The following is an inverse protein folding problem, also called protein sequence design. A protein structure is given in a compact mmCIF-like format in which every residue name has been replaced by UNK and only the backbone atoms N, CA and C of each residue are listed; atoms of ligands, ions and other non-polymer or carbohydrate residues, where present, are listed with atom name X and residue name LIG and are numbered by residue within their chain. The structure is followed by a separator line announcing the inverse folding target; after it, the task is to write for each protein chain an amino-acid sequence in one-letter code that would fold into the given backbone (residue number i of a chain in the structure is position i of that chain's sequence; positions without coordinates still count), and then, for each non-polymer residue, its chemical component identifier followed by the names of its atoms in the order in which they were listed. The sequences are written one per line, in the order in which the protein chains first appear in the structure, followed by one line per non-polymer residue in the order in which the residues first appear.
data_IF_869550596098
#
_entry.id   IF_869550596098
#
_cell.length_a   1.000
_cell.length_b   1.000
_cell.length_c   1.000
_cell.angle_alpha   90.00
_cell.angle_beta   90.00
_cell.angle_gamma   90.00
#
_symmetry.space_group_name_H-M   'P 1'
#
loop_
_entity.id
_entity.type
_entity.pdbx_description
1 polymer ?
#
# COMPACT_ATOMS: atom_id res chain seq x y z
N UNK A 1 7.89 -3.39 -12.53
CA UNK A 1 7.16 -2.65 -13.32
C UNK A 1 6.40 -1.55 -13.97
N UNK A 2 5.79 -0.79 -12.55
CA UNK A 2 5.70 0.76 -12.88
C UNK A 2 6.75 1.48 -13.24
N UNK A 3 7.72 1.40 -12.66
CA UNK A 3 8.95 2.29 -12.47
C UNK A 3 10.06 1.70 -14.11
N UNK A 4 9.57 0.50 -14.27
CA UNK A 4 10.41 0.24 -15.60
C UNK A 4 9.36 0.79 -17.05
N UNK A 5 8.84 1.06 -16.87
CA UNK A 5 7.65 1.15 -17.95
C UNK A 5 7.65 2.94 -17.97
N UNK A 6 7.99 3.61 -17.28
CA UNK A 6 8.12 5.16 -16.84
C UNK A 6 9.71 5.61 -17.56
N UNK A 7 10.68 4.68 -17.16
CA UNK A 7 11.34 4.49 -17.70
C UNK A 7 11.92 4.16 -19.15
N UNK A 8 11.62 3.43 -19.72
CA UNK A 8 11.37 3.10 -21.11
C UNK A 8 10.49 3.86 -21.83
N UNK A 9 9.23 4.99 -21.12
CA UNK A 9 8.69 5.88 -21.52
C UNK A 9 9.45 7.16 -21.96
N UNK A 10 10.43 6.73 -21.17
CA UNK A 10 11.78 8.52 -21.07
C UNK A 10 11.49 9.28 -19.88
N UNK A 11 10.99 8.84 -19.32
CA UNK A 11 11.05 9.36 -17.44
C UNK A 11 12.45 9.22 -17.32
N UNK A 12 12.85 10.34 -16.27
CA UNK A 12 14.60 10.24 -15.57
C UNK A 12 14.03 10.69 -14.15
N UNK A 13 12.99 11.77 -13.64
CA UNK A 13 13.04 11.63 -12.37
C UNK A 13 11.36 11.50 -12.04
N UNK A 14 11.38 10.07 -11.43
CA UNK A 14 10.05 9.64 -10.95
C UNK A 14 10.07 9.58 -9.45
N UNK A 15 9.14 10.60 -9.31
CA UNK A 15 8.46 10.60 -7.84
C UNK A 15 7.45 9.90 -7.05
N UNK A 16 8.33 9.06 -6.35
CA UNK A 16 7.41 7.76 -5.19
C UNK A 16 6.64 8.81 -4.63
N UNK A 17 5.42 8.76 -4.09
CA UNK A 17 4.39 9.19 -3.27
C UNK A 17 3.70 8.08 -2.33
N UNK A 18 3.69 8.22 -1.09
CA UNK A 18 3.56 7.30 -0.02
C UNK A 18 5.14 6.29 0.38
N UNK A 19 6.01 6.80 -0.37
CA UNK A 19 7.27 6.09 -0.21
C UNK A 19 7.45 6.33 1.90
N UNK A 20 8.41 5.24 2.23
CA UNK A 20 9.13 5.23 3.46
C UNK A 20 10.38 5.49 3.13
N UNK A 21 11.31 6.24 3.21
CA UNK A 21 12.86 6.61 2.90
C UNK A 21 13.36 5.89 3.85
N UNK A 22 14.52 5.35 3.26
CA UNK A 22 15.33 4.13 3.92
C UNK A 22 16.12 5.44 5.64
N UNK A 23 15.78 5.15 6.48
CA UNK A 23 16.08 5.62 8.01
C UNK A 23 17.43 6.21 7.65
N UNK A 24 17.67 7.51 7.69
CA UNK A 24 19.15 7.76 8.09
C UNK A 24 19.98 7.11 9.25
N UNK A 25 21.03 6.27 8.98
CA UNK A 25 21.91 6.04 9.90
C UNK A 25 22.47 7.42 10.19
N UNK A 26 22.19 8.09 11.51
CA UNK A 26 22.34 9.06 11.95
C UNK A 26 22.06 9.23 13.68
N UNK A 27 22.54 8.73 14.60
CA UNK A 27 22.62 8.87 15.82
C UNK A 27 21.82 8.98 16.83
N UNK A 28 21.59 8.09 17.94
CA UNK A 28 21.64 8.35 19.20
C UNK A 28 19.78 8.56 19.86
N UNK A 29 19.24 7.88 20.68
CA UNK A 29 18.84 7.94 21.75
C UNK A 29 17.96 9.05 22.49
N UNK A 30 16.98 9.44 22.85
CA UNK A 30 16.44 8.62 24.16
C UNK A 30 15.24 8.87 24.03
N UNK A 31 14.54 7.52 24.17
CA UNK A 31 13.00 7.05 25.59
C UNK A 31 11.78 7.73 25.60
N UNK A 32 10.91 7.78 25.34
CA UNK A 32 9.54 8.49 26.25
C UNK A 32 8.25 7.81 25.46
N UNK A 33 7.30 7.40 26.13
CA UNK A 33 6.60 6.11 26.18
C UNK A 33 5.24 6.06 25.38
N UNK A 34 5.11 4.61 24.98
CA UNK A 34 3.88 4.85 23.98
C UNK A 34 2.90 5.19 24.73
N UNK A 35 1.68 5.61 23.90
CA UNK A 35 0.33 5.95 24.25
C UNK A 35 -0.56 5.03 22.73
N UNK A 36 -0.71 4.22 23.49
CA UNK A 36 -1.86 3.74 22.63
C UNK A 36 -3.32 4.50 22.45
N UNK A 37 -3.35 4.68 21.15
CA UNK A 37 -4.84 5.60 19.90
C UNK A 37 -5.47 4.32 19.80
N UNK A 38 -6.61 4.22 21.15
CA UNK A 38 -7.74 3.56 20.99
C UNK A 38 -8.69 5.01 20.03
N UNK A 39 -9.80 4.10 19.36
CA UNK A 39 -10.61 5.11 18.45
C UNK A 39 -11.84 5.45 19.32
N UNK A 40 -12.41 6.74 19.13
CA UNK A 40 -13.88 6.99 19.69
C UNK A 40 -14.92 6.30 19.54
N UNK A 41 -15.47 5.22 20.14
CA UNK A 41 -17.07 5.21 20.17
C UNK A 41 -18.20 6.90 20.89
N UNK A 42 -19.05 6.75 20.14
CA UNK A 42 -20.13 7.87 19.98
C UNK A 42 -21.11 7.45 20.89
N UNK A 43 -21.22 8.30 21.96
CA UNK A 43 -23.01 7.98 22.85
C UNK A 43 -23.95 8.15 22.56
N UNK A 44 -24.85 6.96 22.86
CA UNK A 44 -26.40 7.29 23.10
C UNK A 44 -27.05 6.67 22.21
N UNK A 45 -27.96 5.59 22.34
CA UNK A 45 -29.74 5.85 21.86
C UNK A 45 -30.29 4.92 23.01
N UNK A 46 -31.42 5.33 23.71
CA UNK A 46 -32.02 4.53 24.27
C UNK A 46 -33.11 2.88 24.35
N UNK A 47 -32.78 2.29 24.91
CA UNK A 47 -33.36 0.81 25.65
C UNK A 47 -34.59 0.81 24.08
N UNK A 48 -34.74 -1.06 24.64
CA UNK A 48 -36.40 -1.59 25.08
C UNK A 48 -35.93 -2.48 25.45
N UNK A 49 -36.07 -3.25 27.06
CA UNK A 49 -36.14 -4.41 27.33
C UNK A 49 -37.30 -5.49 27.13
N UNK A 50 -37.25 -6.40 26.82
CA UNK A 50 -38.07 -7.93 26.96
C UNK A 50 -37.56 -9.02 27.52
N UNK A 51 -37.65 -8.87 28.88
CA UNK A 51 -37.64 -10.28 29.30
C UNK A 51 -38.13 -11.75 28.94
N UNK A 52 -37.04 -12.83 29.18
CA UNK A 52 -37.78 -14.12 30.08
C UNK A 52 -36.33 -15.30 30.11
N UNK A 53 -36.38 -16.21 31.00
CA UNK A 53 -35.63 -16.64 31.57
C UNK A 53 -34.76 -17.63 31.93
N UNK A 54 -33.61 -18.14 32.32
CA UNK A 54 -33.03 -19.20 32.98
C UNK A 54 -32.30 -20.48 32.38
N UNK A 55 -31.92 -21.38 33.13
CA UNK A 55 -30.39 -21.27 34.08
C UNK A 55 -29.20 -21.73 33.81
N UNK A 56 -28.26 -21.49 35.08
CA UNK A 56 -27.38 -22.20 35.77
C UNK A 56 -26.18 -23.12 35.13
N UNK A 57 -24.88 -23.00 35.74
CA UNK A 57 -23.88 -23.40 35.17
C UNK A 57 -23.89 -24.58 36.37
N UNK A 58 -23.00 -25.68 36.52
CA UNK A 58 -20.92 -25.77 37.15
C UNK A 58 -20.28 -26.07 36.87
N UNK A 59 -19.42 -25.49 37.07
CA UNK A 59 -17.91 -25.87 37.68
C UNK A 59 -17.41 -27.52 37.04
N UNK A 60 -16.47 -27.38 36.44
CA UNK A 60 -15.47 -28.48 36.31
C UNK A 60 -14.34 -28.18 35.66
N UNK A 61 -12.81 -27.80 36.36
CA UNK A 61 -11.40 -27.88 35.83
C UNK A 61 -10.62 -28.86 36.32
N UNK A 62 -9.89 -29.49 35.80
CA UNK A 62 -8.81 -30.29 36.17
C UNK A 62 -7.26 -29.58 35.36
N UNK A 63 -6.39 -29.19 36.24
CA UNK A 63 -4.74 -28.71 36.07
C UNK A 63 -4.60 -30.26 35.69
N UNK A 64 -3.62 -29.20 33.96
CA UNK A 64 -2.49 -29.51 33.61
C UNK A 64 -1.37 -29.04 33.62
N UNK A 65 -0.04 -29.63 33.57
CA UNK A 65 0.98 -28.23 33.99
C UNK A 65 1.60 -27.95 32.10
N UNK A 66 1.29 -26.74 31.84
CA UNK A 66 2.21 -26.44 30.32
C UNK A 66 3.14 -25.84 30.79
N UNK A 67 4.23 -26.79 30.32
CA UNK A 67 5.61 -25.75 31.28
C UNK A 67 6.14 -25.15 29.64
N UNK A 68 6.50 -24.26 30.39
CA UNK A 68 7.10 -22.86 29.80
C UNK A 68 7.98 -23.24 28.86
N UNK A 69 7.47 -22.84 27.61
CA UNK A 69 8.73 -22.62 25.97
C UNK A 69 8.48 -20.89 26.31
N UNK A 70 9.81 -20.17 25.64
CA UNK A 70 10.03 -18.92 26.21
C UNK A 70 9.25 -18.40 24.90
N UNK A 71 9.84 -16.66 24.80
CA UNK A 71 8.61 -15.96 23.75
C UNK A 71 9.28 -16.75 22.45
N UNK A 72 8.85 -17.16 21.21
CA UNK A 72 9.43 -17.50 20.19
C UNK A 72 10.01 -16.14 19.50
N UNK A 73 11.07 -16.02 19.21
CA UNK A 73 11.83 -15.08 18.65
C UNK A 73 11.09 -14.56 17.73
N UNK A 74 10.83 -12.79 17.58
CA UNK A 74 10.15 -12.53 16.64
C UNK A 74 10.70 -12.60 15.08
N UNK A 75 9.62 -12.70 14.23
CA UNK A 75 9.94 -12.97 12.58
C UNK A 75 10.07 -11.65 12.60
N UNK A 76 11.54 -11.80 11.11
CA UNK A 76 11.64 -10.88 10.38
C UNK A 76 11.33 -9.58 10.10
N UNK A 77 11.26 -8.15 10.48
CA UNK A 77 11.02 -6.85 10.30
C UNK A 77 10.15 -7.08 9.53
N UNK A 78 8.72 -7.37 9.24
CA UNK A 78 7.84 -7.09 8.09
C UNK A 78 7.54 -5.82 7.38
N UNK A 79 8.88 -6.09 6.37
CA UNK A 79 8.37 -4.92 5.71
C UNK A 79 7.09 -4.52 4.72
N UNK A 80 6.51 -3.09 5.48
CA UNK A 80 5.32 -2.53 4.77
C UNK A 80 5.08 -2.73 3.40
N UNK A 81 3.74 -3.28 2.62
CA UNK A 81 3.45 -2.66 1.55
C UNK A 81 4.33 -2.01 1.08
N UNK A 82 4.28 -0.63 1.07
CA UNK A 82 4.47 0.55 0.98
C UNK A 82 6.48 0.50 1.09
N UNK A 83 7.22 -0.27 1.73
CA UNK A 83 8.45 -0.71 1.76
C UNK A 83 8.67 -1.55 0.28
N UNK A 84 8.22 -2.73 0.45
CA UNK A 84 8.24 -3.77 -0.64
C UNK A 84 7.82 -2.69 -1.79
N UNK A 85 6.96 -1.72 -2.59
CA UNK A 85 6.84 -1.20 -3.37
C UNK A 85 7.95 0.01 -3.77
N UNK A 86 8.63 0.64 -2.78
CA UNK A 86 9.63 1.58 -3.05
C UNK A 86 10.89 0.81 -3.16
N UNK A 87 11.13 -0.34 -2.54
CA UNK A 87 12.24 -1.38 -2.92
C UNK A 87 12.61 -1.71 -4.05
N UNK A 88 10.63 -1.82 -4.76
CA UNK A 88 10.95 -2.29 -6.10
C UNK A 88 10.93 -1.00 -7.27
N UNK A 89 10.99 -0.09 -6.61
CA UNK A 89 11.14 1.39 -7.39
C UNK A 89 12.68 1.36 -7.36
N UNK A 90 13.43 1.43 -6.16
CA UNK A 90 14.97 1.63 -6.43
C UNK A 90 15.53 0.61 -7.06
N UNK A 91 15.15 -0.88 -7.36
CA UNK A 91 15.81 -1.91 -7.81
C UNK A 91 15.66 -1.38 -9.40
N UNK A 92 14.34 -1.36 -10.06
CA UNK A 92 14.02 -1.01 -11.07
C UNK A 92 15.17 0.13 -11.12
N UNK A 93 15.25 1.11 -11.10
CA UNK A 93 16.26 2.06 -11.43
C UNK A 93 17.12 1.97 -11.31
N UNK A 94 18.02 0.72 -10.33
CA UNK A 94 19.27 0.33 -10.66
C UNK A 94 19.55 -0.45 -11.39
N UNK A 95 18.57 -1.90 -12.28
CA UNK A 95 18.34 -2.80 -13.28
C UNK A 95 18.61 -1.35 -14.34
N UNK A 96 18.50 -0.12 -14.93
CA UNK A 96 18.49 0.21 -16.01
C UNK A 96 19.70 1.75 -15.80
N UNK A 97 20.82 1.59 -14.49
CA UNK A 97 21.94 2.40 -14.46
C UNK A 97 21.42 3.56 -13.94
N UNK A 98 20.42 3.93 -13.28
CA UNK A 98 19.63 4.99 -12.93
C UNK A 98 20.12 4.91 -11.30
N UNK A 99 20.19 6.12 -10.46
CA UNK A 99 20.45 6.14 -8.78
C UNK A 99 18.90 6.81 -8.46
N UNK A 100 18.78 5.92 -7.34
CA UNK A 100 17.43 6.59 -6.45
C UNK A 100 17.40 7.64 -5.52
N UNK A 101 17.19 9.09 -6.39
CA UNK A 101 16.82 10.04 -5.56
C UNK A 101 16.58 10.06 -4.18
N UNK A 102 17.21 10.40 -3.04
CA UNK A 102 16.15 9.94 -2.31
C UNK A 102 14.95 11.47 -2.01
N UNK A 103 15.35 12.17 -2.08
CA UNK A 103 14.21 13.67 -2.54
C UNK A 103 13.30 13.77 -3.56
N UNK A 104 13.55 12.15 -4.39
CA UNK A 104 12.09 12.05 -5.22
C UNK A 104 11.19 11.19 -4.49
N UNK A 105 11.98 10.37 -3.01
CA UNK A 105 11.06 9.46 -2.47
C UNK A 105 10.07 10.52 -1.18
N UNK A 106 8.40 10.71 -1.44
CA UNK A 106 8.10 11.57 -0.82
C UNK A 106 6.96 10.91 0.19
N UNK A 107 7.20 10.89 1.31
CA UNK A 107 6.26 10.67 2.27
C UNK A 107 4.84 11.40 2.19
N UNK A 108 4.15 10.62 3.15
CA UNK A 108 2.40 10.92 3.07
C UNK A 108 2.05 10.64 3.97
N UNK A 109 1.14 11.52 5.20
CA UNK A 109 0.58 11.29 6.33
C UNK A 109 -0.52 9.90 6.48
N UNK A 110 -1.08 9.84 5.62
CA UNK A 110 -1.77 8.87 5.19
C UNK A 110 -1.52 8.21 3.61
N UNK A 111 -2.99 7.72 3.49
CA UNK A 111 -2.76 6.78 2.04
C UNK A 111 -4.56 7.19 1.46
N UNK A 112 -4.75 8.60 1.52
CA UNK A 112 -6.26 8.56 1.12
C UNK A 112 -6.06 9.88 -0.11
N UNK A 113 -6.84 10.41 -0.91
CA UNK A 113 -6.41 10.91 -1.95
C UNK A 113 -6.23 12.82 -1.63
N UNK A 114 -6.69 13.38 -0.34
CA UNK A 114 -6.15 14.28 0.18
C UNK A 114 -4.35 14.05 0.56
N UNK A 115 -3.90 13.25 0.61
CA UNK A 115 -2.37 12.82 1.03
C UNK A 115 -2.00 12.81 -0.07
N UNK A 116 -2.38 12.31 -0.82
CA UNK A 116 -1.81 12.45 -2.55
C UNK A 116 -2.05 14.05 -3.33
N UNK A 117 -3.00 14.74 -3.20
CA UNK A 117 -3.05 15.98 -3.33
C UNK A 117 -2.14 16.89 -2.43
N UNK A 118 -1.64 16.97 -1.43
CA UNK A 118 -0.91 17.29 -0.85
C UNK A 118 0.67 17.42 -1.36
N UNK A 119 0.76 16.16 -1.24
CA UNK A 119 2.56 15.69 -1.76
C UNK A 119 2.72 16.17 -2.89
N UNK A 120 1.96 15.63 -3.82
CA UNK A 120 2.15 17.09 -5.01
C UNK A 120 1.90 17.97 -5.44
N UNK A 121 1.44 18.81 -4.28
CA UNK A 121 1.31 20.18 -4.11
C UNK A 121 2.44 21.02 -3.80
N UNK A 122 3.02 20.29 -2.34
CA UNK A 122 4.64 20.12 -1.85
C UNK A 122 5.48 20.25 -2.27
N UNK A 123 5.37 19.24 -3.27
CA UNK A 123 6.79 18.67 -4.80
C UNK A 123 6.61 19.86 -5.27
N UNK A 124 5.64 20.60 -6.10
CA UNK A 124 5.87 21.97 -6.91
C UNK A 124 5.41 22.72 -6.35
N UNK A 125 5.26 23.34 -5.12
CA UNK A 125 5.56 24.80 -4.75
C UNK A 125 7.03 24.58 -3.79
N UNK A 126 7.61 23.44 -3.83
CA UNK A 126 9.15 23.80 -3.68
C UNK A 126 9.94 23.46 -4.31
N UNK A 127 9.11 23.32 -5.93
CA UNK A 127 9.79 23.21 -7.36
C UNK A 127 10.78 22.01 -7.50
N UNK A 128 10.48 21.05 -6.99
CA UNK A 128 10.74 19.96 -6.91
C UNK A 128 10.55 19.03 -8.71
N UNK A 129 11.69 18.87 -9.63
CA UNK A 129 11.51 18.67 -10.42
C UNK A 129 11.68 16.95 -11.17
N UNK A 130 10.40 16.79 -11.47
CA UNK A 130 10.14 15.56 -11.46
C UNK A 130 9.34 15.44 -12.70
N UNK A 131 9.53 14.31 -14.05
CA UNK A 131 8.61 13.92 -15.09
C UNK A 131 7.48 12.46 -14.90
N UNK A 132 7.90 12.19 -13.67
CA UNK A 132 6.41 11.45 -13.55
C UNK A 132 6.16 10.80 -11.66
N UNK A 133 5.12 10.44 -11.78
CA UNK A 133 4.96 10.24 -10.37
C UNK A 133 4.24 8.80 -10.31
N UNK A 134 4.65 7.95 -9.41
CA UNK A 134 4.15 6.83 -9.00
C UNK A 134 3.99 7.04 -7.65
N UNK A 135 2.24 6.76 -7.96
CA UNK A 135 1.91 6.72 -5.92
C UNK A 135 1.41 5.38 -5.99
N UNK A 136 1.79 4.85 -4.60
CA UNK A 136 2.28 3.74 -4.18
C UNK A 136 0.52 2.88 -4.15
N UNK A 137 -0.12 4.04 -4.41
CA UNK A 137 -2.12 3.02 -3.98
C UNK A 137 -2.42 4.44 -5.20
N UNK A 138 -3.82 3.49 -5.75
CA UNK A 138 -4.67 4.33 -6.99
C UNK A 138 -5.53 5.28 -6.15
N UNK A 139 -5.49 5.42 -4.70
CA UNK A 139 -6.35 6.32 -4.24
C UNK A 139 -5.05 7.68 -3.77
N UNK A 140 -4.03 7.49 -3.63
CA UNK A 140 -2.93 8.79 -4.08
C UNK A 140 -2.93 9.20 -5.23
N UNK A 141 -2.96 8.66 -6.14
CA UNK A 141 -2.70 8.92 -7.55
C UNK A 141 -3.93 9.79 -7.99
N UNK A 142 -5.50 9.32 -7.44
CA UNK A 142 -6.30 10.60 -7.62
C UNK A 142 -6.09 11.77 -6.90
N UNK A 143 -5.44 11.93 -5.90
CA UNK A 143 -4.79 12.81 -5.28
C UNK A 143 -4.23 13.83 -6.38
N UNK A 144 -2.94 13.55 -6.45
CA UNK A 144 -1.97 13.72 -7.05
C UNK A 144 -2.61 14.15 -9.05
N UNK A 145 -3.47 13.66 -9.15
CA UNK A 145 -4.20 13.60 -10.44
C UNK A 145 -5.17 15.19 -10.59
N UNK A 146 -5.46 15.00 -9.30
CA UNK A 146 -6.23 16.57 -8.70
C UNK A 146 -5.46 17.85 -9.00
N UNK A 147 -4.43 17.27 -8.48
CA UNK A 147 -3.65 18.64 -7.65
C UNK A 147 -3.05 19.03 -8.84
N UNK A 148 -2.18 18.45 -10.01
CA UNK A 148 -1.55 18.69 -11.53
C UNK A 148 -2.63 18.89 -12.12
N UNK A 149 -3.88 18.91 -12.17
CA UNK A 149 -4.78 19.12 -12.80
C UNK A 149 -5.28 20.77 -12.18
N UNK A 150 -5.46 20.81 -11.25
CA UNK A 150 -5.38 22.48 -10.61
C UNK A 150 -4.30 23.37 -11.12
N UNK A 151 -3.23 22.67 -11.00
CA UNK A 151 -1.95 23.92 -11.00
C UNK A 151 -1.62 23.82 -12.16
N UNK A 152 -2.27 23.41 -13.64
CA UNK A 152 -2.53 23.15 -15.04
C UNK A 152 -1.24 22.44 -15.65
N UNK A 153 -1.22 21.85 -14.81
CA UNK A 153 0.28 20.25 -15.00
C UNK A 153 -0.37 19.48 -16.32
N UNK A 154 0.15 19.32 -17.27
CA UNK A 154 -0.53 18.54 -18.23
C UNK A 154 0.24 17.09 -18.09
N UNK A 155 -0.81 16.01 -17.50
CA UNK A 155 -0.59 14.49 -17.98
C UNK A 155 -1.32 13.96 -19.18
N UNK A 156 -0.64 12.87 -19.82
CA UNK A 156 0.92 12.38 -19.60
C UNK A 156 1.47 13.24 -20.19
N UNK A 157 1.37 14.70 -20.66
CA UNK A 157 2.16 14.93 -21.66
C UNK A 157 3.62 15.69 -20.80
N UNK A 158 3.39 16.66 -19.43
CA UNK A 158 4.25 17.22 -18.61
C UNK A 158 4.68 15.72 -17.88
N UNK A 159 3.85 15.26 -17.16
CA UNK A 159 3.97 14.42 -16.22
C UNK A 159 3.30 13.28 -16.82
N UNK A 160 3.77 12.16 -16.64
CA UNK A 160 2.76 10.70 -16.12
C UNK A 160 2.75 10.88 -14.83
N UNK A 161 1.39 9.62 -14.61
CA UNK A 161 1.47 9.22 -13.41
C UNK A 161 0.84 7.59 -13.62
N UNK A 162 1.37 6.69 -12.32
CA UNK A 162 1.11 5.69 -12.60
C UNK A 162 0.95 5.40 -11.07
N UNK A 163 -0.36 4.69 -10.62
CA UNK A 163 -0.72 3.50 -9.37
C UNK A 163 -0.65 2.45 -8.77
N UNK A 164 -1.58 2.10 -8.34
CA UNK A 164 -0.90 1.10 -7.62
C UNK A 164 -2.65 0.33 -6.66
N UNK A 165 -2.94 -0.98 -7.65
CA UNK A 165 -4.09 -1.73 -7.08
C UNK A 165 -5.43 -2.09 -7.46
N UNK A 166 -5.32 -1.41 -8.97
CA UNK A 166 -6.13 -1.56 -10.09
C UNK A 166 -7.54 -1.36 -9.59
N UNK A 167 -8.03 -0.67 -8.96
CA UNK A 167 -9.28 -0.52 -8.07
C UNK A 167 -10.14 0.29 -9.21
N UNK A 168 -11.29 0.01 -9.07
CA UNK A 168 -12.57 0.32 -10.40
C UNK A 168 -12.76 1.71 -10.92
N UNK A 169 -12.65 2.69 -9.86
CA UNK A 169 -12.59 4.25 -9.89
C UNK A 169 -11.32 4.48 -10.64
N UNK A 170 -10.24 4.01 -10.83
CA UNK A 170 -9.09 4.23 -11.58
C UNK A 170 -9.62 4.43 -13.00
N UNK A 171 -10.63 3.45 -13.61
CA UNK A 171 -10.86 4.04 -14.72
C UNK A 171 -12.23 5.06 -15.27
N UNK A 172 -12.13 5.68 -14.08
CA UNK A 172 -12.90 6.44 -14.56
C UNK A 172 -12.47 8.14 -13.66
N UNK A 173 -10.91 8.27 -13.60
CA UNK A 173 -10.34 9.03 -13.43
C UNK A 173 -10.48 9.61 -14.19
N UNK A 174 -9.80 11.22 -14.33
CA UNK A 174 -9.41 11.97 -15.90
C UNK A 174 -7.95 12.85 -15.42
N UNK A 175 -7.05 12.31 -16.26
CA UNK A 175 -6.92 11.02 -16.99
C UNK A 175 -7.46 9.86 -16.28
N UNK A 176 -7.55 9.13 -17.08
CA UNK A 176 -7.95 7.36 -16.77
C UNK A 176 -6.66 6.74 -15.98
N UNK A 177 -6.40 6.54 -15.20
CA UNK A 177 -5.30 6.15 -14.26
C UNK A 177 -4.51 4.55 -14.61
N UNK A 178 -3.56 4.83 -15.14
CA UNK A 178 -2.38 3.92 -15.29
C UNK A 178 -1.86 3.17 -14.25
N UNK A 179 -2.38 1.90 -13.73
CA UNK A 179 -1.93 1.64 -12.73
C UNK A 179 -1.47 -0.41 -12.20
N UNK A 180 -0.66 -0.48 -11.47
CA UNK A 180 -0.12 -1.91 -11.41
C UNK A 180 -1.28 -2.56 -10.59
N UNK A 181 -1.63 -4.14 -10.99
CA UNK A 181 -2.90 -4.82 -10.63
C UNK A 181 -2.07 -6.30 -10.14
N UNK A 182 -2.15 -5.86 -8.53
CA UNK A 182 -1.66 -7.07 -8.13
C UNK A 182 -2.19 -8.57 -7.96
N UNK A 183 -3.06 -8.64 -8.65
CA UNK A 183 -3.83 -10.05 -8.97
C UNK A 183 -5.16 -10.51 -7.75
N UNK A 184 -5.40 -8.94 -7.50
CA UNK A 184 -6.44 -9.71 -5.97
C UNK A 184 -7.28 -10.61 -6.18
N UNK A 185 -8.13 -10.83 -7.13
CA UNK A 185 -8.73 -12.04 -7.47
C UNK A 185 -8.11 -12.99 -7.39
N UNK A 186 -6.76 -13.67 -7.59
CA UNK A 186 -6.21 -14.50 -7.71
C UNK A 186 -6.00 -14.39 -6.60
N UNK A 187 -5.21 -13.92 -5.31
CA UNK A 187 -5.08 -14.08 -4.20
C UNK A 187 -6.43 -14.12 -3.55
N UNK A 188 -7.66 -13.91 -3.39
CA UNK A 188 -8.64 -13.96 -2.84
C UNK A 188 -8.89 -15.53 -3.40
N UNK A 189 -8.84 -15.88 -4.67
CA UNK A 189 -9.44 -17.36 -4.74
C UNK A 189 -8.83 -18.18 -4.70
N UNK A 190 -7.29 -18.28 -4.34
CA UNK A 190 -6.07 -19.25 -3.66
C UNK A 190 -6.54 -19.62 -2.91
N UNK A 191 -6.70 -18.23 -2.00
CA UNK A 191 -6.90 -17.63 -0.33
C UNK A 191 -7.98 -19.00 -0.24
N UNK A 192 -9.10 -18.74 -0.67
CA UNK A 192 -10.40 -19.47 -0.23
C UNK A 192 -9.76 -21.04 -0.67
N UNK A 193 -9.60 -21.48 -2.01
CA UNK A 193 -8.96 -22.49 -1.77
C UNK A 193 -8.74 -23.40 -1.46
N UNK A 194 -7.32 -22.73 -0.45
CA UNK A 194 -6.64 -23.24 0.64
C UNK A 194 -7.50 -23.41 1.84
N UNK A 195 -8.39 -22.82 2.35
CA UNK A 195 -9.39 -22.94 3.07
C UNK A 195 -9.91 -23.94 3.20
N UNK A 196 -10.72 -23.84 1.98
CA UNK A 196 -11.74 -25.19 1.37
C UNK A 196 -10.61 -26.85 1.24
N UNK A 197 -9.47 -26.52 1.08
CA UNK A 197 -8.44 -27.98 1.28
C UNK A 197 -8.28 -28.22 2.75
N UNK A 198 -8.34 -27.40 3.35
CA UNK A 198 -7.65 -27.73 4.47
C UNK A 198 -8.98 -28.27 5.54
N UNK A 199 -10.20 -27.73 5.21
CA UNK A 199 -11.42 -28.23 6.05
C UNK A 199 -11.70 -30.03 5.62
N UNK A 200 -11.65 -29.90 4.12
CA UNK A 200 -11.68 -31.02 3.43
C UNK A 200 -10.58 -32.62 4.42
N UNK A 201 -9.63 -31.77 4.29
CA UNK A 201 -8.51 -33.52 4.68
C UNK A 201 -8.55 -32.85 5.84
N UNK A 202 -9.31 -32.69 6.80
CA UNK A 202 -8.82 -32.70 8.63
C UNK A 202 -7.74 -32.10 9.40
N UNK A 203 -6.94 -31.07 8.15
CA UNK A 203 -5.73 -30.87 8.96
C UNK A 203 -5.50 -29.52 8.30
N UNK A 204 -4.50 -28.58 9.09
CA UNK A 204 -3.84 -27.37 8.35
C UNK A 204 -2.77 -27.94 7.73
N UNK A 205 -2.84 -27.14 6.53
CA UNK A 205 -1.51 -27.54 5.35
C UNK A 205 -0.53 -26.29 6.10
N UNK A 206 0.39 -26.82 5.65
CA UNK A 206 1.96 -26.44 5.56
C UNK A 206 1.72 -24.83 5.07
N UNK A 207 2.26 -23.72 5.19
CA UNK A 207 2.54 -22.59 4.77
C UNK A 207 3.07 -22.82 3.33
N UNK A 208 2.42 -22.23 2.48
CA UNK A 208 2.97 -22.22 0.81
C UNK A 208 2.90 -20.72 0.53
N UNK A 209 3.99 -20.36 0.15
CA UNK A 209 3.75 -19.02 -0.80
C UNK A 209 3.71 -19.29 -1.83
N UNK A 210 2.82 -18.75 -2.50
CA UNK A 210 2.24 -18.42 -3.96
C UNK A 210 2.06 -17.24 -4.57
N UNK A 211 2.91 -16.75 -5.50
CA UNK A 211 2.79 -15.84 -6.31
C UNK A 211 1.93 -15.76 -7.45
N UNK A 212 1.08 -14.38 -6.90
CA UNK A 212 -0.29 -14.52 -8.15
C UNK A 212 0.36 -13.11 -8.77
N UNK A 213 -0.19 -13.77 -10.03
CA UNK A 213 -0.04 -13.24 -11.64
C UNK A 213 -0.16 -11.23 -11.83
N UNK A 214 0.60 -10.66 -11.69
CA UNK A 214 0.89 -9.16 -11.08
C UNK A 214 1.24 -8.40 -12.61
N UNK A 215 0.14 -7.50 -13.38
CA UNK A 215 0.38 -6.57 -14.25
C UNK A 215 0.37 -5.14 -13.95
N UNK A 216 0.92 -4.68 -15.39
CA UNK A 216 0.49 -2.94 -15.46
C UNK A 216 -0.88 -2.45 -16.84
N UNK A 217 -1.76 -2.40 -15.87
CA UNK A 217 -2.85 -2.02 -16.62
C UNK A 217 -2.60 -0.31 -17.26
N UNK A 218 -2.02 -0.22 -18.41
CA UNK A 218 -1.88 0.95 -19.26
C UNK A 218 -3.03 2.04 -19.42
N UNK A 219 -3.35 3.26 -19.12
CA UNK A 219 -4.62 4.00 -19.53
C UNK A 219 -3.87 5.21 -20.13
N UNK A 220 -4.77 6.60 -20.03
CA UNK A 220 -4.43 7.81 -20.11
C UNK A 220 -3.16 8.64 -19.94
N UNK A 221 -2.99 8.20 -17.99
CA UNK A 221 -2.10 8.95 -17.76
C UNK A 221 -0.92 8.59 -17.72
N UNK A 222 -0.57 7.05 -18.49
CA UNK A 222 0.81 6.98 -18.53
C UNK A 222 0.55 5.61 -19.34
N UNK A 223 0.10 5.84 -20.96
CA UNK A 223 -0.08 5.14 -21.85
C UNK A 223 1.22 4.15 -22.28
N UNK A 224 0.75 3.20 -22.82
CA UNK A 224 1.66 2.07 -23.16
C UNK A 224 2.29 3.02 -24.91
N UNK A 225 3.46 3.19 -24.45
CA UNK A 225 4.24 3.98 -25.73
C UNK A 225 4.17 3.13 -26.98
N UNK A 226 3.78 3.39 -28.20
CA UNK A 226 3.56 3.01 -29.41
C UNK A 226 4.77 3.10 -29.88
N UNK A 227 5.57 2.28 -29.59
CA UNK A 227 6.76 1.56 -30.44
C UNK A 227 6.77 1.62 -31.91
N UNK A 228 7.20 2.69 -32.68
CA UNK A 228 7.00 3.04 -34.28
C UNK A 228 7.88 1.74 -34.33
#
# INVERSE_FOLDING_TARGET
MATTHLIEDGCRRIAVIGAVPPANEATSEVDGPTSDVTAPTPPHATTHSTSSPSPSAPSGNPSAPVSSTGPCADPPTQSSSGDLRTRGHCAALADHGMSCDPRLLIETDGWDSIDGFEAVGRMLDDGLDFDAVFALNDTLAWGALRCLRERGVDVPGAVRVVGFDNIDESRYMAPSLTTVDPGRTDIARLAVESIIAQIRDGRRAPAKRIEAPCRLVCRESSPQGVTP
#
